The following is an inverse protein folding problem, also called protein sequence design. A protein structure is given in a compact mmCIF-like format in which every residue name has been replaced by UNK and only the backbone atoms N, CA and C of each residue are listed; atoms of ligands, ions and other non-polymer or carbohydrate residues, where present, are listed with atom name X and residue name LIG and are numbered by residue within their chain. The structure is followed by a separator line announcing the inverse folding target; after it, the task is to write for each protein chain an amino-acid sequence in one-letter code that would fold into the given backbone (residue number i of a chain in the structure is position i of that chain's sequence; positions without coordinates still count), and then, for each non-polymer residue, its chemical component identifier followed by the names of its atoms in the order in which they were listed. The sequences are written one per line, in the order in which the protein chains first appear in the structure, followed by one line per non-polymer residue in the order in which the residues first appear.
data_IF_463888926222
#
_entry.id   IF_463888926222
#
_cell.length_a   1.000
_cell.length_b   1.000
_cell.length_c   1.000
_cell.angle_alpha   90.00
_cell.angle_beta   90.00
_cell.angle_gamma   90.00
#
_symmetry.space_group_name_H-M   'P 1'
#
loop_
_entity.id
_entity.type
_entity.pdbx_description
1 polymer ?
#
# COMPACT_ATOMS: atom_id res chain seq x y z
N UNK A 1 -9.87 4.14 18.40
CA UNK A 1 -9.44 3.67 16.96
C UNK A 1 -8.50 4.69 16.61
N UNK A 2 -7.37 4.45 16.24
CA UNK A 2 -6.06 5.26 16.13
C UNK A 2 -5.06 4.46 15.76
N UNK A 3 -4.91 3.51 15.13
CA UNK A 3 -3.80 2.92 14.97
C UNK A 3 -3.53 1.93 13.45
N UNK A 4 -4.59 2.43 12.94
CA UNK A 4 -4.78 2.06 11.11
C UNK A 4 -4.53 3.35 10.40
N UNK A 5 -3.17 3.37 9.19
CA UNK A 5 -3.31 4.16 8.70
C UNK A 5 -3.75 3.79 6.63
N UNK A 6 -5.24 4.71 6.14
CA UNK A 6 -5.15 4.08 5.36
C UNK A 6 -4.71 4.31 3.80
N UNK A 7 -4.41 4.28 2.90
CA UNK A 7 -4.06 4.51 1.70
C UNK A 7 -4.54 4.38 0.39
N UNK A 8 -4.81 5.50 -0.28
CA UNK A 8 -5.36 5.48 -1.62
C UNK A 8 -4.56 5.59 -2.86
N UNK A 9 -4.24 4.75 -3.47
CA UNK A 9 -3.59 5.41 -4.79
C UNK A 9 -4.58 5.68 -6.01
N UNK A 10 -4.43 6.61 -6.49
CA UNK A 10 -5.15 7.20 -7.97
C UNK A 10 -3.88 7.48 -9.14
N UNK A 11 -4.39 6.86 -10.32
CA UNK A 11 -3.50 6.56 -11.61
C UNK A 11 -4.13 6.00 -12.76
N UNK A 12 -3.67 6.20 -14.18
CA UNK A 12 -4.03 5.37 -15.48
C UNK A 12 -3.17 4.05 -15.16
N UNK A 13 -3.84 3.10 -15.72
CA UNK A 13 -3.26 1.94 -16.16
C UNK A 13 -1.66 2.17 -16.64
N UNK A 14 -0.67 1.33 -16.64
CA UNK A 14 0.34 1.46 -16.54
C UNK A 14 1.69 2.61 -16.22
N UNK A 15 0.76 3.34 -15.15
CA UNK A 15 1.49 4.05 -14.35
C UNK A 15 1.65 4.02 -12.86
N UNK A 16 2.53 2.72 -12.65
CA UNK A 16 2.61 1.96 -11.58
C UNK A 16 1.63 1.92 -10.44
N UNK A 17 0.47 2.19 -10.66
CA UNK A 17 -0.49 2.54 -9.03
C UNK A 17 -0.12 1.27 -8.31
N UNK A 18 -0.62 0.08 -9.25
CA UNK A 18 -0.27 -1.23 -8.30
C UNK A 18 1.04 -1.43 -7.77
N UNK A 19 2.19 -0.77 -8.23
CA UNK A 19 3.62 -1.74 -8.26
C UNK A 19 3.96 -0.71 -6.98
N UNK A 20 3.06 0.52 -6.85
CA UNK A 20 3.82 1.63 -5.64
C UNK A 20 2.48 0.97 -4.26
N UNK A 21 1.38 0.39 -4.75
CA UNK A 21 0.93 -0.55 -3.40
C UNK A 21 1.70 -1.32 -2.96
N UNK A 22 2.56 -2.09 -4.03
CA UNK A 22 2.89 -3.27 -3.41
C UNK A 22 4.13 -3.12 -2.61
N UNK A 23 5.13 -2.03 -3.41
CA UNK A 23 6.36 -1.56 -2.19
C UNK A 23 6.25 -0.84 -1.48
N UNK A 24 5.10 -0.37 -1.08
CA UNK A 24 4.25 0.21 0.47
C UNK A 24 4.07 -0.94 1.30
N UNK A 25 3.64 -2.14 0.67
CA UNK A 25 3.00 -3.05 1.61
C UNK A 25 4.55 -4.26 2.00
N UNK A 26 5.87 -4.40 1.07
CA UNK A 26 7.08 -4.68 1.29
C UNK A 26 7.66 -3.71 2.62
N UNK A 27 7.76 -3.07 2.39
CA UNK A 27 8.30 -2.02 3.48
C UNK A 27 7.97 -1.65 4.54
N UNK A 28 6.42 -1.97 4.76
CA UNK A 28 5.97 -1.93 6.06
C UNK A 28 5.93 -3.41 6.39
N UNK A 29 6.08 -4.46 5.86
CA UNK A 29 6.24 -5.76 6.74
C UNK A 29 7.23 -5.63 7.30
N UNK A 30 8.50 -5.24 6.04
CA UNK A 30 10.10 -5.22 7.25
C UNK A 30 10.29 -4.50 7.84
N UNK A 31 8.96 -3.52 8.39
CA UNK A 31 9.55 -2.93 9.84
C UNK A 31 8.03 -3.84 10.67
N UNK A 32 7.86 -4.74 10.12
CA UNK A 32 7.01 -5.79 10.91
C UNK A 32 5.73 -5.30 11.49
N UNK A 33 4.83 -4.38 10.48
CA UNK A 33 3.67 -3.90 10.36
C UNK A 33 3.20 -4.65 9.75
N UNK A 34 1.80 -4.88 9.81
CA UNK A 34 0.55 -5.24 9.03
C UNK A 34 0.26 -4.44 7.49
N UNK A 35 -0.49 -5.34 6.78
CA UNK A 35 -0.53 -4.83 5.52
C UNK A 35 -1.99 -5.39 4.81
N UNK A 36 -2.87 -4.46 4.18
CA UNK A 36 -3.51 -4.93 3.82
C UNK A 36 -3.81 -4.26 2.44
N UNK A 37 -4.48 -5.18 1.21
CA UNK A 37 -4.28 -3.86 0.08
C UNK A 37 -6.05 -4.63 -1.05
N UNK A 38 -6.52 -3.77 -1.62
CA UNK A 38 -7.58 -4.47 -2.53
C UNK A 38 -7.70 -3.27 -3.03
N UNK A 39 -8.04 -3.65 -4.76
CA UNK A 39 -8.65 -2.96 -6.10
C UNK A 39 -9.28 -1.81 -5.81
#
# INVERSE_FOLDING_TARGET
MSGLTEIRWHGRAGQGVVTAGEVLAEAALEEGKYFQAFP
#
